data_IF_455692574855
#
_entry.id   IF_455692574855
#
_cell.length_a   1.000
_cell.length_b   1.000
_cell.length_c   1.000
_cell.angle_alpha   90.00
_cell.angle_beta   90.00
_cell.angle_gamma   90.00
#
_symmetry.space_group_name_H-M   'P 1'
#
loop_
_entity.id
_entity.type
_entity.pdbx_description
1 polymer ?
#
# COMPACT_ATOMS: atom_id res chain seq x y z
N UNK A 1 -9.04 -4.55 -7.11
CA UNK A 1 -7.76 -5.72 -7.35
C UNK A 1 -7.61 -4.63 -8.78
N UNK A 2 -5.90 -4.62 -9.03
CA UNK A 2 -5.97 -3.72 -9.96
C UNK A 2 -4.07 -4.34 -11.13
N UNK A 3 -4.09 -4.13 -11.94
CA UNK A 3 -3.39 -4.76 -13.23
C UNK A 3 -2.46 -3.67 -13.38
N UNK A 4 -0.88 -3.04 -13.41
CA UNK A 4 -0.01 -2.35 -13.72
C UNK A 4 1.01 -2.41 -14.50
N UNK A 5 1.42 -1.72 -15.55
CA UNK A 5 2.64 -1.91 -16.15
C UNK A 5 3.38 -1.02 -16.36
N UNK A 6 4.49 -1.13 -16.05
CA UNK A 6 5.41 0.45 -16.11
C UNK A 6 6.64 -0.21 -17.80
N UNK A 7 6.52 0.97 -18.72
CA UNK A 7 6.94 0.50 -19.73
C UNK A 7 8.24 1.26 -20.03
N UNK A 8 9.14 1.37 -18.91
CA UNK A 8 10.59 1.92 -19.08
C UNK A 8 11.37 1.93 -17.71
N UNK A 9 12.75 1.78 -17.50
CA UNK A 9 13.39 2.01 -16.53
C UNK A 9 14.22 3.25 -15.79
N UNK A 10 13.52 3.95 -14.42
CA UNK A 10 13.76 5.02 -14.26
C UNK A 10 14.02 4.96 -12.93
N UNK A 11 14.05 6.63 -12.87
CA UNK A 11 15.47 7.32 -11.73
C UNK A 11 15.01 6.86 -10.47
N UNK A 12 13.29 6.55 -9.99
CA UNK A 12 12.80 5.87 -8.99
C UNK A 12 13.49 4.68 -8.31
N UNK A 13 13.82 3.29 -9.27
CA UNK A 13 14.44 2.63 -9.28
C UNK A 13 15.94 2.17 -9.25
N UNK A 14 16.38 3.35 -8.43
CA UNK A 14 17.45 4.13 -7.75
C UNK A 14 17.68 4.79 -6.21
N UNK A 15 16.28 5.11 -6.41
CA UNK A 15 15.82 5.88 -4.56
C UNK A 15 15.49 4.88 -3.81
N UNK A 16 15.65 4.67 -2.54
CA UNK A 16 14.51 3.87 -1.56
C UNK A 16 13.55 5.31 -0.82
N UNK A 17 13.24 5.78 -1.68
CA UNK A 17 11.73 6.44 -1.36
C UNK A 17 10.65 5.33 -0.99
N UNK A 18 10.27 5.69 0.09
CA UNK A 18 8.40 5.41 0.17
C UNK A 18 7.88 5.20 -1.23
N UNK A 19 7.69 5.90 -1.29
CA UNK A 19 6.54 6.38 -2.59
C UNK A 19 7.51 6.27 -4.01
N UNK A 20 8.89 5.04 -4.03
CA UNK A 20 8.73 4.95 -5.00
C UNK A 20 7.89 3.23 -5.41
N UNK A 21 7.92 3.31 -6.62
CA UNK A 21 6.83 1.68 -6.90
C UNK A 21 5.44 2.09 -6.75
N UNK A 22 4.76 0.49 -6.99
CA UNK A 22 3.42 0.78 -7.18
C UNK A 22 2.90 0.94 -5.81
N UNK A 23 1.76 1.48 -5.28
CA UNK A 23 1.68 2.19 -4.07
C UNK A 23 -0.15 2.59 -4.14
N UNK A 24 -1.04 1.35 -3.30
CA UNK A 24 -2.22 2.07 -2.80
C UNK A 24 -2.36 2.46 -1.38
N UNK A 25 -3.47 3.21 -1.62
CA UNK A 25 -4.08 3.83 -0.49
C UNK A 25 -5.17 3.77 0.36
N UNK A 26 -5.44 3.92 0.82
CA UNK A 26 -6.73 3.07 1.37
C UNK A 26 -7.11 3.39 2.73
N UNK A 27 -8.61 3.21 3.01
CA UNK A 27 -8.51 4.52 4.06
C UNK A 27 -8.02 5.98 4.61
N UNK A 28 -8.55 6.22 3.25
CA UNK A 28 -7.30 8.01 3.26
C UNK A 28 -8.76 8.99 3.44
N UNK A 29 -7.50 10.22 3.94
CA UNK A 29 -8.40 11.17 4.35
C UNK A 29 -7.61 12.31 3.01
N UNK A 30 -6.46 11.91 2.29
CA UNK A 30 -5.49 12.28 1.88
C UNK A 30 -6.23 13.41 0.56
N UNK A 31 -7.23 14.21 0.85
CA UNK A 31 -8.10 14.90 -0.44
C UNK A 31 -8.02 16.56 -0.23
N UNK A 32 -7.26 17.06 1.22
CA UNK A 32 -7.12 18.25 1.40
C UNK A 32 -5.75 18.72 1.72
N UNK A 33 -5.19 20.41 1.66
CA UNK A 33 -3.98 20.48 2.18
C UNK A 33 -3.88 20.40 3.62
N UNK A 34 -4.62 19.89 4.75
CA UNK A 34 -4.04 20.46 5.72
C UNK A 34 -3.65 18.78 6.37
N UNK A 35 -2.13 19.43 6.46
CA UNK A 35 -1.84 17.89 6.82
C UNK A 35 -1.94 17.02 7.96
N UNK A 36 -3.04 17.68 9.14
CA UNK A 36 -3.18 17.24 10.12
C UNK A 36 -4.67 16.38 10.01
N UNK A 37 -5.09 16.62 8.91
CA UNK A 37 -6.53 15.45 8.38
C UNK A 37 -6.42 14.30 7.73
N UNK A 38 -4.58 13.78 7.59
CA UNK A 38 -4.35 12.81 7.01
C UNK A 38 -4.38 11.58 7.68
N UNK A 39 -5.08 10.61 7.49
CA UNK A 39 -4.92 9.09 8.21
C UNK A 39 -4.70 8.03 6.94
N UNK A 40 -4.25 7.56 6.20
CA UNK A 40 -4.46 6.38 5.06
C UNK A 40 -3.51 5.32 5.85
N UNK A 41 -3.86 4.40 4.97
CA UNK A 41 -2.90 2.92 4.99
C UNK A 41 -2.49 2.82 3.65
N UNK A 42 -1.05 2.30 3.51
CA UNK A 42 -0.86 2.62 2.49
C UNK A 42 -0.20 0.83 2.09
N UNK A 43 -0.22 0.45 1.04
CA UNK A 43 0.77 -1.05 0.46
C UNK A 43 0.91 -0.42 -0.46
N UNK A 44 2.55 -0.96 -0.07
CA UNK A 44 3.72 -0.57 -0.70
C UNK A 44 4.13 -1.10 -1.70
N UNK A 45 4.26 -1.98 -2.76
CA UNK A 45 5.43 -2.64 -4.03
C UNK A 45 6.46 -1.70 -4.45
N UNK A 46 7.52 -1.82 -4.24
CA UNK A 46 8.48 -0.99 -4.52
C UNK A 46 9.18 -1.69 -5.39
N UNK A 47 9.70 -1.06 -5.96
CA UNK A 47 10.43 -1.02 -7.35
C UNK A 47 11.83 -2.04 -6.96
N UNK A 48 12.80 -2.34 -5.68
CA UNK A 48 13.33 -2.58 -5.30
C UNK A 48 12.68 -4.32 -4.81
N UNK A 49 11.52 -4.25 -5.23
CA UNK A 49 11.14 -5.53 -4.52
C UNK A 49 10.65 -5.60 -3.03
N UNK A 50 11.07 -4.69 -2.33
CA UNK A 50 10.02 -4.43 -0.83
C UNK A 50 8.89 -4.38 -1.21
N UNK A 51 8.49 -5.13 -0.38
CA UNK A 51 6.63 -5.24 -0.10
C UNK A 51 6.28 -5.09 1.56
N UNK A 52 5.79 -4.02 1.45
CA UNK A 52 5.11 -3.74 3.22
C UNK A 52 4.24 -2.11 2.99
N UNK A 53 4.14 -2.36 4.33
CA UNK A 53 2.87 -1.34 4.66
C UNK A 53 3.41 0.08 4.75
N UNK A 54 2.81 0.89 5.09
CA UNK A 54 2.98 2.05 5.89
C UNK A 54 1.35 2.64 6.47
N UNK A 55 1.77 2.92 7.75
CA UNK A 55 0.67 3.95 8.23
C UNK A 55 1.25 5.76 8.08
N UNK A 56 0.36 6.36 7.86
CA UNK A 56 0.25 8.01 8.13
C UNK A 56 -0.87 8.28 8.70
N UNK A 57 -0.88 9.07 9.99
CA UNK A 57 -1.71 10.23 10.99
C UNK A 57 -1.60 11.35 10.70
N UNK A 58 -1.10 12.14 10.36
CA UNK A 58 -0.75 13.33 9.78
C UNK A 58 0.55 13.49 8.58
N UNK A 59 0.51 14.02 7.53
CA UNK A 59 1.15 14.14 6.39
C UNK A 59 2.17 15.08 6.92
N UNK A 60 3.88 14.99 6.47
CA UNK A 60 4.18 13.80 5.72
C UNK A 60 5.07 12.45 6.41
N UNK A 61 4.25 12.16 7.72
CA UNK A 61 4.91 11.54 8.84
C UNK A 61 4.55 10.08 8.56
N UNK A 62 4.88 9.49 7.55
CA UNK A 62 4.86 7.60 7.64
C UNK A 62 5.43 6.86 9.03
N UNK A 63 4.70 6.00 9.53
CA UNK A 63 4.96 4.45 10.65
C UNK A 63 6.23 4.32 9.77
N UNK A 64 7.19 3.25 10.72
CA UNK A 64 7.82 2.44 10.13
C UNK A 64 7.66 1.38 9.23
N UNK A 65 8.37 1.22 8.31
CA UNK A 65 7.64 0.37 7.44
C UNK A 65 7.24 -1.24 8.09
N UNK A 66 6.15 -1.78 7.94
CA UNK A 66 6.40 -3.45 7.95
C UNK A 66 5.36 -4.16 7.01
N UNK A 67 6.01 -5.64 7.39
CA UNK A 67 7.04 -6.12 7.49
C UNK A 67 8.43 -5.51 7.02
N UNK A 68 9.40 -5.21 8.14
CA UNK A 68 10.42 -4.38 7.41
C UNK A 68 11.50 -5.31 6.68
N UNK A 69 11.48 -6.42 6.03
CA UNK A 69 11.82 -6.67 5.71
C UNK A 69 11.96 -8.11 4.40
N UNK A 70 10.25 -7.67 4.13
CA UNK A 70 10.08 -8.30 2.88
C UNK A 70 10.09 -8.40 1.92
N UNK A 71 10.37 -9.39 1.05
CA UNK A 71 10.90 -9.05 -0.69
C UNK A 71 10.17 -9.85 -1.53
N UNK A 72 9.83 -9.23 -2.72
CA UNK A 72 9.39 -10.03 -3.86
C UNK A 72 10.73 -10.10 -4.64
N UNK A 73 10.11 -11.37 -5.01
CA UNK A 73 11.62 -11.46 -5.85
C UNK A 73 11.06 -11.64 -7.11
N UNK A 74 11.70 -10.39 -7.84
CA UNK A 74 11.52 -10.37 -9.31
C UNK A 74 11.84 -11.01 -10.61
N UNK A 75 13.47 -12.03 -10.22
CA UNK A 75 13.72 -12.88 -11.01
C UNK A 75 15.14 -11.79 -11.56
N UNK A 76 15.37 -10.63 -10.99
CA UNK A 76 16.11 -9.30 -12.06
C UNK A 76 16.56 -8.30 -11.11
N UNK A 77 16.32 -8.74 -9.45
CA UNK A 77 16.23 -7.42 -8.58
C UNK A 77 15.38 -6.07 -8.66
N UNK A 78 15.25 -5.39 -9.75
CA UNK A 78 14.11 -4.92 -9.95
C UNK A 78 12.94 -5.12 -10.43
N UNK A 79 11.63 -4.78 -10.27
CA UNK A 79 10.60 -4.96 -11.51
C UNK A 79 10.48 -5.19 -12.86
N UNK A 80 10.01 -5.80 -13.60
CA UNK A 80 10.23 -6.70 -15.16
C UNK A 80 9.48 -5.07 -15.65
N UNK A 81 10.45 -4.45 -16.53
CA UNK A 81 9.84 -3.06 -17.30
C UNK A 81 8.75 -4.06 -18.56
N UNK A 82 7.92 -3.46 -19.02
CA UNK A 82 6.68 -3.94 -19.93
C UNK A 82 5.99 -5.22 -19.48
N UNK A 83 5.71 -5.56 -18.40
CA UNK A 83 5.06 -6.53 -17.41
C UNK A 83 3.68 -6.14 -16.62
N UNK A 84 2.79 -6.98 -16.90
CA UNK A 84 1.34 -6.58 -16.44
C UNK A 84 1.76 -7.10 -15.24
N UNK A 85 1.24 -6.64 -13.28
CA UNK A 85 1.58 -6.80 -12.20
C UNK A 85 0.55 -6.79 -11.79
N UNK A 86 -0.23 -7.55 -10.98
CA UNK A 86 -1.23 -7.52 -10.29
C UNK A 86 -0.96 -6.89 -8.75
N UNK A 87 -1.29 -6.05 -8.28
CA UNK A 87 -1.67 -5.46 -6.62
C UNK A 87 -2.99 -5.56 -6.37
N UNK A 88 -3.17 -6.40 -5.26
CA UNK A 88 -4.29 -6.16 -4.36
C UNK A 88 -3.99 -6.01 -2.87
N UNK A 89 -4.81 -4.95 -2.70
CA UNK A 89 -4.47 -4.56 -1.47
C UNK A 89 -5.97 -4.84 -0.71
N UNK A 90 -6.09 -5.89 0.45
CA UNK A 90 -7.22 -6.33 1.45
C UNK A 90 -6.54 -5.36 2.66
N UNK A 91 -7.54 -5.00 3.21
CA UNK A 91 -8.11 -4.54 4.69
C UNK A 91 -9.24 -4.92 5.12
N UNK A 92 -9.50 -5.61 6.14
CA UNK A 92 -10.65 -6.12 7.20
C UNK A 92 -10.23 -5.49 8.48
N UNK A 93 -11.35 -5.14 9.20
CA UNK A 93 -11.17 -4.94 10.63
C UNK A 93 -11.42 -6.57 10.72
N UNK A 94 -11.01 -6.67 12.17
CA UNK A 94 -10.80 -7.94 13.29
C UNK A 94 -10.90 -7.94 14.33
N UNK A 95 -11.16 -8.61 15.32
CA UNK A 95 -11.32 -8.64 16.80
C UNK A 95 -12.65 -7.59 17.50
N UNK A 96 -13.91 -7.77 16.82
CA UNK A 96 -14.99 -7.00 17.05
C UNK A 96 -14.34 -5.51 16.63
N UNK A 97 -13.95 -5.45 15.28
CA UNK A 97 -13.69 -3.87 14.72
C UNK A 97 -12.63 -3.14 15.85
N UNK A 98 -11.90 -3.29 15.83
CA UNK A 98 -10.77 -3.05 17.11
C UNK A 98 -9.56 -2.78 16.52
N UNK A 99 -9.17 -3.51 16.12
CA UNK A 99 -7.91 -4.07 14.78
C UNK A 99 -8.02 -3.79 13.39
N UNK A 100 -7.06 -3.78 12.73
CA UNK A 100 -7.46 -3.78 10.99
C UNK A 100 -5.81 -4.69 11.03
N UNK A 101 -6.48 -5.93 9.85
CA UNK A 101 -5.33 -6.82 8.79
C UNK A 101 -5.55 -6.37 7.83
N UNK A 102 -4.39 -6.07 7.35
CA UNK A 102 -3.65 -5.81 5.93
C UNK A 102 -3.16 -7.35 5.64
N UNK A 103 -3.44 -7.55 4.13
CA UNK A 103 -2.81 -8.07 3.33
C UNK A 103 -2.26 -7.51 2.00
N UNK A 104 -1.43 -8.07 1.50
CA UNK A 104 -0.88 -7.16 0.14
C UNK A 104 -1.25 -8.86 -1.31
N UNK A 105 -1.54 -8.90 -2.09
CA UNK A 105 -1.41 -10.05 -2.82
C UNK A 105 -0.92 -9.57 -4.19
N UNK A 106 0.22 -10.31 -4.68
CA UNK A 106 0.59 -10.24 -5.91
C UNK A 106 -0.05 -11.52 -7.00
N UNK A 107 0.09 -11.30 -8.25
CA UNK A 107 -0.47 -11.64 -9.20
C UNK A 107 0.60 -11.53 -10.42
N UNK A 108 1.61 -12.63 -10.82
CA UNK A 108 2.36 -11.96 -12.24
C UNK A 108 1.74 -12.61 -13.00
N UNK A 109 0.45 -13.11 -13.85
CA UNK A 109 -0.26 -13.71 -15.17
C UNK A 109 -1.00 -12.92 -15.38
N UNK A 110 -1.18 -11.40 -15.54
CA UNK A 110 -2.39 -10.52 -15.95
C UNK A 110 -3.30 -10.86 -15.53
N UNK A 111 -3.62 -11.53 -14.43
CA UNK A 111 -4.98 -12.18 -14.42
C UNK A 111 -5.37 -13.10 -15.43
N UNK A 112 -5.03 -13.88 -15.85
CA UNK A 112 -5.11 -15.27 -16.84
C UNK A 112 -5.71 -15.85 -15.71
N UNK A 113 -6.97 -16.47 -16.18
CA UNK A 113 -8.30 -17.26 -15.44
C UNK A 113 -8.71 -16.72 -14.15
N UNK A 114 -8.57 -15.46 -13.57
CA UNK A 114 -9.17 -14.90 -12.85
C UNK A 114 -7.16 -14.24 -11.70
N UNK A 115 -6.40 -14.76 -12.49
CA UNK A 115 -5.31 -14.57 -11.57
C UNK A 115 -4.53 -15.39 -10.48
N UNK A 116 -2.99 -15.54 -10.89
CA UNK A 116 -2.90 -16.42 -9.70
C UNK A 116 -2.26 -15.29 -8.36
N UNK A 117 -3.22 -15.48 -7.49
CA UNK A 117 -2.91 -14.69 -6.52
C UNK A 117 -1.73 -14.84 -5.35
N UNK A 118 -0.65 -14.79 -5.22
CA UNK A 118 0.53 -14.96 -4.42
C UNK A 118 0.27 -13.99 -2.96
N UNK A 119 -0.14 -14.18 -1.61
CA UNK A 119 0.08 -13.97 -0.67
C UNK A 119 1.38 -12.86 -0.43
N UNK A 120 1.81 -11.78 -0.69
CA UNK A 120 3.61 -11.11 -0.55
C UNK A 120 3.93 -10.58 0.93
N UNK A 121 2.71 -10.23 1.53
CA UNK A 121 2.30 -9.44 2.87
C UNK A 121 1.36 -9.87 3.53
N UNK A 122 1.90 -9.69 4.93
CA UNK A 122 0.48 -9.09 5.96
C UNK A 122 0.85 -8.36 7.25
N UNK A 123 0.22 -7.78 7.63
CA UNK A 123 0.55 -7.05 8.85
C UNK A 123 -0.69 -6.79 9.53
N UNK A 124 -0.63 -6.50 10.58
CA UNK A 124 -1.88 -5.99 11.56
C UNK A 124 -1.46 -5.07 12.21
N UNK A 125 -2.44 -3.85 12.43
CA UNK A 125 -2.42 -2.96 13.26
C UNK A 125 -3.27 -2.91 14.41
N UNK A 126 -2.65 -3.37 15.80
CA UNK A 126 -2.63 -3.71 16.96
C UNK A 126 -2.66 -2.72 18.01
N UNK A 127 -2.17 -1.25 17.48
CA UNK A 127 -2.30 -0.06 17.97
C UNK A 127 -0.80 0.03 18.98
N UNK A 128 -0.32 -1.15 18.33
CA UNK A 128 1.79 -1.56 18.53
C UNK A 128 2.71 -1.11 17.14
N UNK A 129 2.11 -0.31 16.60
CA UNK A 129 2.47 0.20 15.01
C UNK A 129 2.74 1.93 15.59
N UNK A 130 3.36 2.81 16.17
CA UNK A 130 3.32 3.85 16.06
C UNK A 130 3.95 5.07 14.89
N UNK A 131 3.26 5.96 14.51
CA UNK A 131 3.81 6.95 13.49
C UNK A 131 4.77 8.06 14.56
N UNK A 132 5.90 8.27 13.58
CA UNK A 132 6.43 9.38 14.61
C UNK A 132 5.67 10.50 15.49
N UNK A 133 5.90 11.09 16.15
CA UNK A 133 5.79 12.33 17.16
C UNK A 133 4.98 13.67 16.18
N UNK A 134 3.97 13.95 16.02
CA UNK A 134 2.94 14.68 15.38
C UNK A 134 2.38 16.08 15.95
N UNK A 135 2.12 17.17 15.63
CA UNK A 135 1.63 18.32 16.57
C UNK A 135 -0.01 18.42 16.05
N UNK A 136 -0.39 17.34 15.44
CA UNK A 136 -2.14 17.56 14.98
C UNK A 136 -2.78 16.61 16.38
N UNK A 137 -2.77 16.68 17.59
CA UNK A 137 -2.94 16.30 18.60
C UNK A 137 -3.64 14.70 18.53
N UNK A 138 -3.18 13.67 17.43
CA UNK A 138 -3.45 12.59 16.79
C UNK A 138 -2.63 12.21 17.95
N UNK A 139 -3.05 10.60 18.39
CA UNK A 139 -2.69 9.57 19.11
C UNK A 139 -1.79 8.98 18.04
N UNK A 140 -0.16 8.78 18.33
CA UNK A 140 0.56 8.10 17.48
C UNK A 140 0.55 6.68 17.39
N UNK A 141 -0.64 6.04 18.14
CA UNK A 141 -0.52 4.76 18.29
C UNK A 141 -2.13 4.10 17.74
N UNK A 142 -2.61 5.48 16.79
CA UNK A 142 -4.14 5.08 16.58
C UNK A 142 -3.98 4.45 15.23
N UNK A 143 -5.30 3.92 15.22
CA UNK A 143 -5.80 2.77 14.33
C UNK A 143 -7.26 3.27 13.91
N UNK A 144 -6.87 3.15 12.39
CA UNK A 144 -7.59 3.54 11.16
C UNK A 144 -8.98 3.48 11.44
N UNK A 145 -9.98 2.95 12.02
CA UNK A 145 -11.04 1.74 12.24
C UNK A 145 -12.36 3.20 11.49
N UNK A 146 -11.67 4.32 10.99
CA UNK A 146 -12.41 5.49 10.31
C UNK A 146 -13.03 4.89 8.68
N UNK A 147 -14.07 5.12 8.13
CA UNK A 147 -14.77 4.67 7.04
C UNK A 147 -13.76 5.27 6.07
N UNK A 148 -13.29 6.62 6.02
CA UNK A 148 -12.71 7.30 5.32
C UNK A 148 -12.39 6.70 3.43
N UNK A 149 -13.47 6.64 3.08
CA UNK A 149 -13.63 6.18 1.46
C UNK A 149 -12.96 6.49 0.53
N UNK A 150 -11.46 7.47 0.85
CA UNK A 150 -11.07 7.59 -0.28
C UNK A 150 -9.87 6.59 -0.64
N UNK A 151 -9.73 6.37 -1.56
CA UNK A 151 -9.00 5.28 -2.48
C UNK A 151 -8.36 5.51 -3.47
N UNK A 152 -6.79 6.03 -3.70
CA UNK A 152 -5.84 6.17 -4.41
C UNK A 152 -4.82 5.44 -5.22
N UNK A 153 -4.28 5.51 -5.70
CA UNK A 153 -3.23 5.08 -6.69
C UNK A 153 -1.66 6.12 -6.77
N UNK A 154 -0.55 5.86 -6.54
CA UNK A 154 0.20 6.69 -6.57
C UNK A 154 1.55 6.12 -6.88
N UNK A 155 2.26 6.31 -8.11
CA UNK A 155 3.58 6.32 -8.15
C UNK A 155 4.28 7.61 -8.11
N UNK A 156 5.59 7.47 -7.33
CA UNK A 156 6.28 8.80 -7.63
C UNK A 156 7.46 8.72 -8.47
N UNK A 157 8.05 9.73 -9.03
CA UNK A 157 9.35 9.99 -9.82
C UNK A 157 9.55 8.94 -11.24
N UNK A 158 8.22 8.99 -11.80
CA UNK A 158 7.87 7.74 -13.31
C UNK A 158 7.31 8.66 -13.95
N UNK A 159 7.98 7.95 -15.20
CA UNK A 159 7.60 8.77 -16.70
C UNK A 159 6.00 7.97 -17.13
N UNK A 160 5.79 7.01 -16.70
CA UNK A 160 4.11 6.38 -17.32
C UNK A 160 4.19 5.22 -16.17
N UNK A 161 2.62 4.95 -15.95
CA UNK A 161 2.03 4.17 -15.65
C UNK A 161 1.17 3.96 -15.99
N UNK A 162 0.76 2.02 -16.49
CA UNK A 162 -0.72 1.96 -17.19
C UNK A 162 -1.56 0.96 -16.19
N UNK A 163 -2.45 1.61 -16.18
CA UNK A 163 -3.28 1.16 -15.36
C UNK A 163 -3.98 -0.04 -15.70
N UNK A 164 -4.98 -1.16 -15.51
CA UNK A 164 -5.93 -1.98 -16.42
C UNK A 164 -6.76 -2.90 -14.85
N UNK A 165 -8.10 -3.14 -15.25
CA UNK A 165 -8.61 -4.41 -14.28
C UNK A 165 -8.89 -3.31 -12.76
N UNK A 166 -9.12 -1.83 -12.44
CA UNK A 166 -8.75 -1.67 -11.28
C UNK A 166 -10.80 -2.05 -10.70
N UNK A 167 -10.67 -2.19 -9.49
CA UNK A 167 -11.73 -2.75 -8.94
C UNK A 167 -11.57 -2.24 -7.49
N UNK A 168 -12.57 -1.91 -6.46
CA UNK A 168 -12.50 -1.29 -5.00
C UNK A 168 -14.35 -2.00 -4.49
N UNK A 169 -13.99 -2.81 -3.62
CA UNK A 169 -15.35 -3.13 -3.07
C UNK A 169 -15.00 -3.34 -1.52
N UNK A 170 -16.15 -3.26 -0.70
CA UNK A 170 -16.50 -3.42 0.52
C UNK A 170 -16.53 -5.04 0.35
N UNK A 171 -16.22 -5.54 1.80
CA UNK A 171 -16.11 -6.80 2.75
C UNK A 171 -16.09 -6.92 3.90
N UNK A 172 -16.47 -8.02 4.27
CA UNK A 172 -16.71 -8.22 5.62
C UNK A 172 -15.62 -8.28 6.63
N UNK A 173 -15.93 -8.22 7.70
CA UNK A 173 -14.89 -7.83 8.56
C UNK A 173 -14.57 -9.20 8.65
N UNK A 174 -13.22 -9.57 9.63
CA UNK A 174 -13.17 -11.00 10.43
C UNK A 174 -13.30 -11.23 11.60
N UNK A 175 -13.85 -12.27 11.99
CA UNK A 175 -14.25 -12.74 13.13
C UNK A 175 -13.27 -12.14 14.38
#
# INVERSE_FOLDING_TARGET
>A
MLTIKQDQPRVGEVSTDGSSGFIIGARSNHYNNNGCDVDTYYSRMQYDGSANFAKELDHPNDSTPKPSNNKIHWGGGTIPPNTWIGHKFVLRDYDDGKHVKMQMFLDKTDGFNGGDWNLVAEWNDDGNWPVPPNSCDISVDKIILDANPSIFIRNTEISSALYKKFSVREIDPLP
#
